data_IF_648355346810
#
_entry.id   IF_648355346810
#
_cell.length_a   1.000
_cell.length_b   1.000
_cell.length_c   1.000
_cell.angle_alpha   90.00
_cell.angle_beta   90.00
_cell.angle_gamma   90.00
#
_symmetry.space_group_name_H-M   'P 1'
#
loop_
_entity.id
_entity.type
_entity.pdbx_description
1 polymer ?
#
# COMPACT_ATOMS: atom_id res chain seq x y z
N UNK A 1 10.51 6.69 -12.85
CA UNK A 1 9.16 6.46 -12.59
C UNK A 1 8.48 7.56 -11.39
N UNK A 2 7.89 8.55 -12.05
CA UNK A 2 7.14 9.84 -11.26
C UNK A 2 5.69 9.54 -11.00
N UNK A 3 5.68 9.08 -9.57
CA UNK A 3 3.99 8.71 -8.89
C UNK A 3 3.17 10.09 -9.71
N UNK A 4 2.33 9.60 -10.67
CA UNK A 4 0.50 10.53 -11.42
C UNK A 4 0.57 11.36 -10.05
N UNK A 5 0.21 12.67 -9.88
CA UNK A 5 -0.10 13.37 -8.29
C UNK A 5 -1.84 13.24 -8.22
N UNK A 6 -2.41 12.64 -9.05
CA UNK A 6 -3.91 12.52 -9.29
C UNK A 6 -3.84 11.40 -8.10
N UNK A 7 -4.65 11.55 -7.33
CA UNK A 7 -5.44 10.35 -6.64
C UNK A 7 -4.25 10.00 -5.37
N UNK A 8 -2.76 10.20 -5.60
CA UNK A 8 -1.79 10.17 -4.30
C UNK A 8 -2.29 10.81 -2.95
N UNK A 9 -2.40 10.60 -2.16
CA UNK A 9 -2.76 11.02 -0.88
C UNK A 9 -1.48 11.17 0.33
N UNK A 10 -1.28 11.76 1.17
CA UNK A 10 -0.21 12.21 1.72
C UNK A 10 -0.67 11.98 3.24
N UNK A 11 0.35 11.38 4.21
CA UNK A 11 0.59 10.63 5.41
C UNK A 11 1.67 11.30 6.21
N UNK A 12 1.92 11.34 7.78
CA UNK A 12 3.03 11.71 8.24
C UNK A 12 3.58 10.07 8.89
N UNK A 13 4.29 9.63 9.12
CA UNK A 13 4.42 8.52 9.80
C UNK A 13 5.94 8.81 11.06
N UNK A 14 6.01 8.71 11.86
CA UNK A 14 6.92 9.33 12.81
C UNK A 14 7.78 10.41 12.45
N UNK A 15 6.97 11.51 12.03
CA UNK A 15 7.49 12.55 11.67
C UNK A 15 7.42 12.98 10.11
N UNK A 16 7.63 11.67 9.65
CA UNK A 16 8.27 11.81 8.11
C UNK A 16 7.47 12.01 7.36
N UNK A 17 6.82 12.63 6.39
CA UNK A 17 5.97 13.10 5.25
C UNK A 17 6.24 11.46 4.23
N UNK A 18 4.77 10.95 3.88
CA UNK A 18 5.42 9.92 2.81
C UNK A 18 3.70 10.04 2.01
N UNK A 19 3.90 10.11 0.49
CA UNK A 19 3.07 10.14 -0.74
C UNK A 19 2.56 8.67 -0.90
N UNK A 20 1.04 8.11 -0.68
CA UNK A 20 0.66 6.78 -1.25
C UNK A 20 -0.55 6.96 -2.10
N UNK A 21 -0.85 6.02 -2.69
CA UNK A 21 -1.85 5.38 -3.23
C UNK A 21 -2.01 4.09 -3.61
N UNK A 22 -3.61 4.34 -3.75
CA UNK A 22 -4.09 2.49 -3.81
C UNK A 22 -3.82 2.10 -4.85
N UNK A 23 -3.33 0.65 -5.50
CA UNK A 23 -2.89 0.66 -6.48
C UNK A 23 -3.89 -1.06 -6.64
N UNK A 24 -5.05 -1.13 -7.69
CA UNK A 24 -5.59 -2.18 -7.87
C UNK A 24 -5.12 -3.03 -8.71
N UNK A 25 -4.24 -4.00 -8.42
CA UNK A 25 -3.47 -4.96 -9.43
C UNK A 25 -4.47 -6.02 -10.16
N UNK A 26 -5.16 -5.50 -11.32
CA UNK A 26 -5.31 -6.36 -11.69
C UNK A 26 -4.39 -7.55 -12.07
N UNK A 27 -4.70 -8.95 -12.03
CA UNK A 27 -3.81 -10.03 -12.60
C UNK A 27 -4.79 -10.23 -13.94
N UNK A 28 -3.79 -9.75 -14.87
CA UNK A 28 -4.12 -10.23 -16.19
C UNK A 28 -4.69 -11.43 -16.78
N UNK A 29 -5.69 -11.71 -17.11
CA UNK A 29 -6.32 -12.54 -17.31
C UNK A 29 -7.36 -13.62 -16.95
N UNK A 30 -7.37 -13.18 -15.01
CA UNK A 30 -8.28 -13.73 -14.76
C UNK A 30 -9.46 -12.26 -14.13
N UNK A 31 -11.00 -12.60 -14.66
CA UNK A 31 -11.94 -12.00 -14.65
C UNK A 31 -12.15 -11.89 -13.16
N UNK A 32 -11.59 -13.02 -12.20
CA UNK A 32 -12.07 -13.31 -10.85
C UNK A 32 -11.13 -12.82 -9.91
N UNK A 33 -10.68 -11.39 -10.01
CA UNK A 33 -10.02 -11.10 -8.23
C UNK A 33 -8.77 -10.53 -8.40
N UNK A 34 -8.67 -9.45 -8.55
CA UNK A 34 -7.08 -8.23 -8.47
C UNK A 34 -7.41 -8.22 -6.64
N UNK A 35 -5.76 -8.35 -6.28
CA UNK A 35 -5.24 -8.10 -4.77
C UNK A 35 -5.70 -6.22 -4.30
N UNK A 36 -5.65 -6.29 -3.58
CA UNK A 36 -5.79 -4.74 -3.10
C UNK A 36 -4.27 -4.51 -2.45
N UNK A 37 -3.72 -3.54 -3.36
CA UNK A 37 -2.28 -2.92 -2.82
C UNK A 37 -2.46 -1.55 -2.64
N UNK A 38 -0.74 -0.85 -2.34
CA UNK A 38 -1.17 0.39 -2.68
C UNK A 38 0.71 0.65 -2.40
N UNK A 39 1.09 2.05 -2.98
CA UNK A 39 2.46 2.52 -3.00
C UNK A 39 2.41 3.44 -2.46
N UNK A 40 3.69 3.56 -2.18
CA UNK A 40 4.29 4.60 -1.26
C UNK A 40 5.33 4.99 -1.21
N UNK A 41 5.85 6.30 -1.63
CA UNK A 41 7.45 7.06 -1.85
C UNK A 41 7.34 8.28 -0.69
N UNK A 42 8.40 8.44 -0.23
CA UNK A 42 8.96 9.75 0.24
C UNK A 42 8.24 11.02 -0.28
N UNK A 43 7.50 12.20 0.22
CA UNK A 43 6.83 13.03 0.26
C UNK A 43 7.91 14.23 -0.76
N UNK A 44 9.21 14.54 0.14
CA UNK A 44 10.09 15.47 0.14
C UNK A 44 11.32 15.04 -1.18
N UNK A 45 11.86 13.43 -1.18
CA UNK A 45 12.53 12.95 -1.62
C UNK A 45 12.55 11.54 -2.87
N UNK A 46 11.74 11.60 -3.31
CA UNK A 46 11.36 10.64 -3.72
C UNK A 46 12.36 9.63 -4.47
N UNK A 47 12.23 8.26 -3.59
CA UNK A 47 13.99 7.38 -4.65
C UNK A 47 12.64 5.98 -4.60
N UNK A 48 13.11 5.26 -3.86
CA UNK A 48 12.43 3.84 -3.93
C UNK A 48 11.27 3.90 -3.33
N UNK A 49 10.19 3.25 -4.01
CA UNK A 49 8.94 2.91 -3.91
C UNK A 49 8.66 1.61 -3.01
N UNK A 50 7.92 1.76 -2.01
CA UNK A 50 7.07 0.75 -1.72
C UNK A 50 6.00 0.49 -1.93
N UNK A 51 6.00 -1.07 -2.47
CA UNK A 51 5.06 -1.62 -3.00
C UNK A 51 4.29 -2.87 -1.63
N UNK A 52 3.26 -2.52 -1.63
CA UNK A 52 2.70 -3.87 -0.24
C UNK A 52 1.39 -4.04 -1.39
N UNK A 53 1.49 -5.28 -0.88
CA UNK A 53 0.20 -6.17 -1.25
C UNK A 53 -0.42 -6.38 -0.09
N UNK A 54 -2.06 -6.52 -0.06
CA UNK A 54 -2.72 -7.19 1.69
C UNK A 54 -3.42 -8.06 1.42
N UNK A 55 -3.53 -8.65 0.30
CA UNK A 55 -3.70 -10.14 -0.19
C UNK A 55 -5.56 -10.12 0.02
N UNK A 56 -6.46 -8.82 0.34
CA UNK A 56 -7.26 -8.77 0.10
C UNK A 56 -8.05 -8.69 -1.40
N UNK A 57 -8.93 -9.28 -1.34
CA UNK A 57 -9.76 -9.24 -2.88
C UNK A 57 -10.15 -7.99 -2.72
N UNK A 58 -9.73 -7.29 -3.74
CA UNK A 58 -10.45 -6.06 -4.56
C UNK A 58 -12.22 -6.13 -5.00
N UNK A 59 -13.14 -5.78 -4.11
CA UNK A 59 -14.34 -5.56 -4.08
C UNK A 59 -14.67 -4.44 -4.85
N UNK A 60 -15.26 -4.64 -6.45
CA UNK A 60 -16.10 -3.48 -6.61
C UNK A 60 -17.21 -3.58 -6.25
N UNK A 61 -17.87 -3.57 -5.03
CA UNK A 61 -18.88 -3.19 -4.46
C UNK A 61 -19.60 -1.76 -4.39
N UNK A 62 -20.68 -1.30 -4.92
CA UNK A 62 -21.35 0.08 -5.00
C UNK A 62 -21.50 0.50 -4.09
N UNK A 63 -21.65 0.11 -2.89
CA UNK A 63 -21.01 0.35 -1.62
C UNK A 63 -19.87 -0.12 -0.27
N UNK A 64 -19.03 0.48 -0.98
CA UNK A 64 -17.44 -0.32 0.10
C UNK A 64 -17.68 -0.11 1.57
N UNK A 65 -17.10 -0.99 2.07
CA UNK A 65 -17.09 -0.92 3.46
C UNK A 65 -15.34 -1.32 3.75
N UNK A 66 -15.02 -0.76 4.76
CA UNK A 66 -13.78 -0.44 5.13
C UNK A 66 -12.71 -1.56 4.80
N UNK A 67 -13.04 -2.55 4.48
CA UNK A 67 -12.28 -3.75 4.39
C UNK A 67 -11.91 -3.74 2.92
N UNK A 68 -12.87 -2.99 1.70
CA UNK A 68 -12.67 -2.96 0.41
C UNK A 68 -11.51 -2.04 0.69
N UNK A 69 -11.22 -0.81 1.74
CA UNK A 69 -10.40 0.19 1.14
C UNK A 69 -8.86 0.78 1.89
N UNK A 70 -7.97 0.70 1.28
CA UNK A 70 -6.83 1.08 2.10
C UNK A 70 -6.85 2.09 3.03
N UNK A 71 -6.65 1.80 4.58
CA UNK A 71 -6.74 3.03 5.60
C UNK A 71 -5.69 3.54 5.77
N UNK A 72 -5.75 4.91 6.50
CA UNK A 72 -4.44 5.34 6.49
C UNK A 72 -3.40 4.80 7.48
N UNK A 73 -4.36 4.35 8.37
CA UNK A 73 -3.80 3.57 9.31
C UNK A 73 -2.98 2.43 9.09
N UNK A 74 -3.27 1.64 7.85
CA UNK A 74 -2.35 -0.22 7.45
C UNK A 74 -1.51 0.80 6.99
N UNK A 75 -1.42 1.97 6.14
CA UNK A 75 -0.51 2.79 5.31
C UNK A 75 0.57 2.73 6.11
N UNK A 76 0.29 3.44 7.53
CA UNK A 76 1.34 3.78 8.32
C UNK A 76 2.29 2.76 9.44
N UNK A 77 1.26 1.63 9.44
CA UNK A 77 1.73 0.09 9.60
C UNK A 77 2.75 -0.20 8.58
N UNK A 78 2.02 -0.51 7.54
CA UNK A 78 3.40 -0.57 6.45
C UNK A 78 3.91 -0.20 6.31
N UNK A 79 4.26 1.34 6.03
CA UNK A 79 5.25 1.92 6.19
C UNK A 79 6.50 1.59 7.34
N UNK A 80 6.04 1.68 8.56
CA UNK A 80 6.91 0.87 9.80
C UNK A 80 7.37 -0.18 9.34
N UNK A 81 6.47 -1.38 9.24
CA UNK A 81 6.79 -2.71 8.97
C UNK A 81 7.98 -2.36 7.62
N UNK A 82 7.88 -1.82 6.97
CA UNK A 82 8.55 -1.73 5.83
C UNK A 82 10.21 -1.10 5.89
N UNK A 83 9.88 -0.13 6.81
CA UNK A 83 11.18 0.62 7.48
C UNK A 83 12.11 -0.19 8.08
N UNK A 84 11.51 -1.15 9.32
CA UNK A 84 11.96 -1.68 10.35
C UNK A 84 12.60 -3.07 9.55
N UNK A 85 12.19 -3.57 8.01
CA UNK A 85 12.68 -4.54 6.70
C UNK A 85 13.96 -3.75 5.83
N UNK A 86 14.15 -3.11 6.56
CA UNK A 86 15.04 -2.09 5.46
C UNK A 86 14.99 -1.21 4.06
N UNK A 87 13.54 -1.16 4.24
CA UNK A 87 13.21 0.05 3.09
C UNK A 87 13.87 1.24 3.45
N UNK A 88 14.43 1.88 2.33
CA UNK A 88 15.18 3.11 2.65
C UNK A 88 14.49 4.09 1.59
N UNK A 89 13.20 4.74 1.89
CA UNK A 89 12.77 5.59 0.88
C UNK A 89 13.15 6.96 -0.30
N UNK A 90 14.43 7.21 0.45
CA UNK A 90 15.14 8.08 -0.03
C UNK A 90 16.33 7.94 -1.05
N UNK A 91 16.65 6.49 -1.05
CA UNK A 91 17.63 5.70 -1.70
C UNK A 91 17.32 5.81 -3.61
N UNK A 92 17.85 5.64 -4.56
CA UNK A 92 17.10 4.92 -5.47
C UNK A 92 17.43 3.60 -5.85
N UNK A 93 16.31 2.76 -6.08
CA UNK A 93 16.47 1.59 -6.30
C UNK A 93 15.36 0.64 -7.02
N UNK A 94 15.45 -0.36 -7.01
CA UNK A 94 14.28 -1.44 -7.43
C UNK A 94 13.11 -1.32 -6.30
N UNK A 95 11.55 -1.63 -6.57
CA UNK A 95 10.78 -1.11 -5.47
C UNK A 95 10.38 -2.46 -4.78
N UNK A 96 10.72 -1.82 -3.33
CA UNK A 96 10.52 -2.44 -2.10
C UNK A 96 8.99 -3.71 -2.00
N UNK A 97 9.04 -4.55 -2.02
CA UNK A 97 7.51 -5.07 -1.82
C UNK A 97 7.72 -5.85 -0.97
N UNK A 98 6.24 -5.53 -0.01
CA UNK A 98 6.13 -6.34 1.22
C UNK A 98 4.26 -6.62 0.88
N UNK A 99 4.60 -7.93 1.38
CA UNK A 99 3.21 -8.48 1.12
C UNK A 99 2.92 -8.52 3.24
N UNK A 100 1.60 -7.77 3.04
CA UNK A 100 0.79 -7.71 4.73
C UNK A 100 0.22 -8.87 4.73
N UNK A 101 0.07 -9.85 5.36
CA UNK A 101 -0.92 -11.20 5.77
C UNK A 101 -2.05 -10.22 5.72
N UNK A 102 -3.31 -10.50 5.66
CA UNK A 102 -4.73 -10.47 5.71
C UNK A 102 -4.54 -10.08 7.18
N UNK A 103 -4.72 -9.42 7.95
CA UNK A 103 -5.31 -9.16 9.17
C UNK A 103 -6.65 -9.62 9.32
N UNK A 104 -7.29 -10.61 8.57
CA UNK A 104 -8.26 -11.62 9.03
C UNK A 104 -7.47 -12.46 10.31
N UNK A 105 -7.21 -11.61 11.67
CA UNK A 105 -7.53 -12.25 12.92
C UNK A 105 -8.52 -13.41 12.55
N UNK A 106 -8.21 -14.28 13.07
CA UNK A 106 -8.65 -15.69 13.56
C UNK A 106 -9.79 -14.54 14.55
N UNK A 107 -10.76 -14.89 14.43
CA UNK A 107 -12.00 -15.04 15.72
C UNK A 107 -12.74 -16.15 15.71
N UNK A 108 -11.80 -17.51 15.99
CA UNK A 108 -12.65 -18.58 16.40
C UNK A 108 -13.34 -18.32 17.72
N UNK A 109 -14.55 -18.72 17.73
CA UNK A 109 -15.48 -19.32 18.72
C UNK A 109 -16.65 -19.87 18.48
#
# INVERSE_FOLDING_TARGET
MTLARKGARRIVVDGTAYRWHAARRHLCCDYEGGTLGWVAEDAAHPGTTLVVETGRRARLSPRPTPADLILPREVATGIRTALARGWNPTVNGSPFKIDLPNSETDQGS
#
